data_IF_136502778806
#
_entry.id   IF_136502778806
#
_cell.length_a   1.000
_cell.length_b   1.000
_cell.length_c   1.000
_cell.angle_alpha   90.00
_cell.angle_beta   90.00
_cell.angle_gamma   90.00
#
_symmetry.space_group_name_H-M   'P 1'
#
loop_
_entity.id
_entity.type
_entity.pdbx_description
1 polymer ?
#
# COMPACT_ATOMS: atom_id res chain seq x y z
N UNK A 1 -1.22 -8.66 -7.86
CA UNK A 1 -1.76 -9.92 -8.06
C UNK A 1 -2.55 -10.43 -7.26
N UNK A 2 -3.99 -11.07 -7.29
CA UNK A 2 -4.59 -11.28 -6.88
C UNK A 2 -4.38 -12.60 -5.90
N UNK A 3 -4.65 -12.64 -4.30
CA UNK A 3 -4.44 -13.79 -4.18
C UNK A 3 -2.46 -14.63 -3.58
N UNK A 4 -1.88 -13.59 -3.85
CA UNK A 4 -0.49 -13.91 -3.44
C UNK A 4 -0.20 -12.54 -2.55
N UNK A 5 0.27 -12.72 -1.31
CA UNK A 5 1.01 -12.33 -0.12
C UNK A 5 2.31 -11.04 -1.44
N UNK A 6 2.80 -10.35 -1.66
CA UNK A 6 3.55 -9.24 -2.40
C UNK A 6 3.63 -7.61 -1.57
N UNK A 7 4.63 -7.04 -1.60
CA UNK A 7 4.40 -5.88 -1.99
C UNK A 7 3.99 -5.25 -3.32
N UNK A 8 3.67 -5.40 -3.80
CA UNK A 8 2.72 -4.70 -5.14
C UNK A 8 1.84 -3.68 -5.00
N UNK A 9 1.77 -3.61 -3.35
CA UNK A 9 1.17 -2.42 -3.11
C UNK A 9 1.74 -1.12 -3.10
N UNK A 10 2.94 -1.03 -2.43
CA UNK A 10 3.98 -0.32 -2.01
C UNK A 10 4.65 -0.02 -3.49
N UNK A 11 5.23 -0.61 -4.29
CA UNK A 11 5.83 -0.24 -5.40
C UNK A 11 5.35 0.22 -6.63
N UNK A 12 3.88 -0.23 -6.50
CA UNK A 12 2.67 0.74 -7.78
C UNK A 12 2.15 2.03 -7.00
N UNK A 13 2.18 2.23 -5.70
CA UNK A 13 2.08 3.17 -5.23
C UNK A 13 2.91 4.61 -5.60
N UNK A 14 3.68 4.05 -5.26
CA UNK A 14 5.36 4.90 -5.28
C UNK A 14 5.63 5.36 -6.25
N UNK A 15 5.82 4.32 -7.77
CA UNK A 15 5.44 4.29 -8.87
C UNK A 15 5.50 5.49 -9.27
N UNK A 16 6.65 6.65 -9.60
CA UNK A 16 6.28 7.89 -10.46
C UNK A 16 5.96 7.83 -12.25
N UNK A 17 5.93 6.83 -12.41
CA UNK A 17 5.64 6.62 -14.24
C UNK A 17 3.71 6.96 -14.02
N UNK A 18 3.10 6.82 -12.78
CA UNK A 18 1.53 7.01 -12.49
C UNK A 18 1.29 8.12 -11.98
N UNK A 19 0.06 8.85 -12.23
CA UNK A 19 -0.39 9.98 -11.88
C UNK A 19 -1.67 9.64 -10.93
N UNK A 20 -1.37 9.94 -9.69
CA UNK A 20 -3.00 10.24 -9.19
C UNK A 20 -3.87 11.58 -9.00
N UNK A 21 -5.31 11.16 -9.37
CA UNK A 21 -5.94 12.39 -9.74
C UNK A 21 -7.51 12.16 -9.15
N UNK A 22 -8.30 12.66 -8.26
CA UNK A 22 -9.39 12.66 -8.08
C UNK A 22 -10.62 12.33 -8.77
N UNK A 23 -11.06 11.27 -8.63
CA UNK A 23 -12.60 11.11 -9.73
C UNK A 23 -13.54 11.74 -9.26
N UNK A 24 -13.80 12.34 -7.82
CA UNK A 24 -15.14 12.67 -7.15
C UNK A 24 -14.48 14.65 -6.07
N UNK A 25 -15.53 15.22 -6.22
CA UNK A 25 -15.24 16.62 -5.74
C UNK A 25 -15.43 16.50 -4.49
N UNK A 26 -15.65 15.46 -3.66
CA UNK A 26 -15.35 14.74 -2.26
C UNK A 26 -14.20 14.35 -2.28
N UNK A 27 -13.06 14.11 -3.45
CA UNK A 27 -11.86 13.13 -3.03
C UNK A 27 -11.92 12.17 -2.04
N UNK A 28 -12.94 10.93 -2.55
CA UNK A 28 -12.56 9.76 -1.98
C UNK A 28 -12.13 8.96 -2.72
N UNK A 29 -12.79 9.11 -4.21
CA UNK A 29 -11.97 8.28 -4.85
C UNK A 29 -11.04 8.79 -5.83
N UNK A 30 -9.71 8.26 -6.60
CA UNK A 30 -8.54 8.18 -7.12
C UNK A 30 -8.38 7.35 -7.85
N UNK A 31 -8.16 7.78 -9.33
CA UNK A 31 -7.37 7.05 -10.42
C UNK A 31 -6.34 7.32 -10.72
N UNK A 32 -5.19 6.01 -10.73
CA UNK A 32 -4.07 6.16 -10.95
C UNK A 32 -3.95 5.89 -12.87
N UNK A 33 -3.46 7.17 -13.37
CA UNK A 33 -3.13 6.81 -14.65
C UNK A 33 -1.59 6.90 -15.45
N UNK A 34 -1.44 5.97 -16.33
CA UNK A 34 -0.05 6.29 -16.42
C UNK A 34 0.21 7.50 -17.22
N UNK A 35 1.13 7.74 -16.66
CA UNK A 35 1.74 9.41 -17.67
C UNK A 35 2.01 9.30 -19.19
N UNK A 36 3.09 8.22 -19.56
CA UNK A 36 2.80 7.82 -21.06
C UNK A 36 1.57 7.62 -21.90
N UNK A 37 0.65 7.34 -21.39
CA UNK A 37 -0.36 6.60 -22.22
C UNK A 37 -1.73 7.10 -21.45
N UNK A 38 -1.88 7.71 -20.48
CA UNK A 38 -3.12 8.63 -19.82
C UNK A 38 -4.24 7.56 -19.40
N UNK A 39 -3.81 6.08 -19.65
CA UNK A 39 -4.87 4.97 -19.56
C UNK A 39 -4.94 4.64 -17.87
N UNK A 40 -6.02 4.32 -17.49
CA UNK A 40 -6.18 4.13 -15.85
C UNK A 40 -5.45 2.81 -15.56
N UNK A 41 -4.80 2.60 -14.40
CA UNK A 41 -3.94 1.43 -13.97
C UNK A 41 -4.95 0.90 -12.60
N UNK A 42 -4.85 1.75 -11.73
CA UNK A 42 -5.68 1.83 -10.65
C UNK A 42 -6.46 2.79 -10.17
N UNK A 43 -7.45 2.30 -9.33
CA UNK A 43 -8.13 3.14 -8.29
C UNK A 43 -7.91 2.68 -6.97
N UNK A 44 -8.16 4.35 -6.56
CA UNK A 44 -8.04 3.79 -4.67
C UNK A 44 -8.50 5.05 -3.80
N UNK A 45 -8.54 5.43 -2.63
CA UNK A 45 -9.13 5.92 -1.85
C UNK A 45 -7.98 6.53 -0.85
N UNK A 46 -8.67 7.17 -0.19
CA UNK A 46 -8.15 8.60 0.89
C UNK A 46 -6.96 7.36 1.57
N UNK A 47 -7.98 6.57 2.15
CA UNK A 47 -7.38 5.30 3.04
C UNK A 47 -5.32 4.24 2.04
N UNK A 48 -6.11 4.53 0.92
CA UNK A 48 -4.56 4.35 -0.15
C UNK A 48 -3.58 4.80 0.13
N UNK A 49 -4.10 6.42 -0.51
CA UNK A 49 -2.95 7.26 -0.75
C UNK A 49 -2.64 7.96 0.18
N UNK A 50 -2.68 8.00 1.34
CA UNK A 50 -2.33 8.66 2.48
C UNK A 50 -0.67 7.76 2.67
N UNK A 51 -0.57 6.77 2.62
CA UNK A 51 0.65 5.91 2.62
C UNK A 51 1.68 6.66 1.69
N UNK A 52 1.31 7.37 0.29
CA UNK A 52 2.04 8.17 -0.64
C UNK A 52 2.37 9.18 -0.11
N UNK A 53 1.32 10.28 0.50
CA UNK A 53 1.28 11.58 0.91
C UNK A 53 1.85 12.06 2.31
N UNK A 54 1.40 11.14 3.74
CA UNK A 54 1.62 11.23 4.21
C UNK A 54 3.34 11.23 4.89
N UNK A 55 4.16 12.13 4.94
CA UNK A 55 5.53 11.88 5.08
C UNK A 55 6.34 11.04 5.95
N UNK A 56 5.62 10.63 7.09
CA UNK A 56 5.56 9.11 8.02
C UNK A 56 5.20 8.06 7.56
N UNK A 57 4.28 8.37 7.18
CA UNK A 57 3.90 6.73 6.50
C UNK A 57 4.36 6.51 4.84
N UNK A 58 4.93 7.28 4.03
CA UNK A 58 5.14 7.71 3.26
C UNK A 58 7.33 7.15 3.42
N UNK A 59 7.55 7.21 4.29
CA UNK A 59 8.85 6.73 4.86
C UNK A 59 9.03 4.93 5.29
N UNK A 60 7.88 4.67 5.38
CA UNK A 60 7.47 3.27 5.77
C UNK A 60 7.14 2.43 4.61
N UNK A 61 6.45 2.86 3.85
CA UNK A 61 6.20 2.70 2.41
C UNK A 61 7.70 2.73 1.41
N UNK A 62 8.00 3.64 1.52
CA UNK A 62 9.49 3.30 0.52
C UNK A 62 10.33 1.77 1.09
N UNK A 63 10.29 2.01 2.37
CA UNK A 63 11.38 0.68 2.61
C UNK A 63 10.48 -0.48 2.26
N UNK A 64 9.15 -0.85 2.44
CA UNK A 64 8.46 -2.07 1.76
C UNK A 64 8.55 -1.90 0.42
N UNK A 65 8.77 -1.24 0.11
CA UNK A 65 8.68 -1.02 -1.75
C UNK A 65 10.33 -1.12 -2.46
N UNK A 66 11.65 -1.23 -1.75
CA UNK A 66 12.59 -1.24 -1.91
C UNK A 66 12.41 -2.42 -2.47
N UNK A 67 13.64 -2.83 -3.25
CA UNK A 67 13.78 -3.98 -4.27
C UNK A 67 14.02 -5.37 -3.22
N UNK A 68 14.87 -5.17 -2.37
CA UNK A 68 15.54 -5.90 -1.24
C UNK A 68 13.75 -6.75 -0.46
N UNK A 69 13.09 -5.46 -0.55
CA UNK A 69 12.30 -5.66 0.76
C UNK A 69 11.00 -6.72 0.56
N UNK A 70 11.25 -7.22 -0.57
CA UNK A 70 9.75 -8.71 -0.47
C UNK A 70 9.85 -9.34 0.67
N UNK A 71 10.83 -10.25 1.52
CA UNK A 71 10.85 -11.06 2.30
C UNK A 71 10.63 -10.47 3.52
N UNK A 72 11.11 -9.38 4.10
CA UNK A 72 11.02 -8.45 5.34
C UNK A 72 9.39 -8.38 4.76
N UNK A 73 8.97 -7.99 3.86
CA UNK A 73 7.82 -7.82 4.02
C UNK A 73 6.53 -8.86 4.29
N UNK A 74 6.98 -10.01 4.00
CA UNK A 74 6.32 -11.44 3.96
C UNK A 74 5.99 -11.23 5.56
N UNK A 75 7.57 -11.57 6.03
CA UNK A 75 7.54 -11.89 7.64
C UNK A 75 6.99 -10.81 8.27
N UNK A 76 6.91 -9.26 8.50
CA UNK A 76 6.15 -8.68 9.20
C UNK A 76 4.68 -8.33 8.94
N UNK A 77 4.46 -8.76 8.03
CA UNK A 77 2.80 -9.03 7.35
C UNK A 77 2.82 -10.57 8.67
N UNK A 78 2.94 -11.73 7.98
CA UNK A 78 2.23 -12.62 9.20
C UNK A 78 2.97 -12.18 10.17
N UNK A 79 3.71 -11.41 11.08
CA UNK A 79 3.81 -11.07 12.32
C UNK A 79 2.71 -10.04 12.83
N UNK A 80 2.42 -9.13 12.32
CA UNK A 80 1.22 -8.50 12.85
C UNK A 80 0.13 -9.04 12.55
N UNK A 81 -0.40 -9.86 11.41
CA UNK A 81 -1.45 -10.62 11.59
C UNK A 81 -1.67 -11.44 12.95
N UNK A 82 -0.63 -12.49 12.92
CA UNK A 82 -0.43 -13.02 14.13
C UNK A 82 -0.62 -12.70 15.52
N UNK A 83 0.18 -11.44 15.79
CA UNK A 83 0.07 -10.39 17.00
C UNK A 83 -1.33 -10.38 16.75
N UNK A 84 -2.41 -9.67 15.91
CA UNK A 84 -3.58 -9.43 15.96
C UNK A 84 -4.42 -10.84 16.29
N UNK A 85 -4.17 -11.85 15.55
CA UNK A 85 -5.24 -13.08 16.00
C UNK A 85 -5.03 -12.94 17.41
N UNK A 86 -3.92 -12.70 18.39
CA UNK A 86 -4.02 -13.25 19.81
C UNK A 86 -4.13 -12.14 20.81
N UNK A 87 -4.22 -11.40 20.13
CA UNK A 87 -4.76 -9.77 20.88
C UNK A 87 -5.62 -10.01 22.27
N UNK A 88 -6.56 -11.28 21.99
CA UNK A 88 -7.56 -11.56 23.23
C UNK A 88 -7.32 -12.57 23.76
N UNK A 89 -6.08 -13.46 23.64
CA UNK A 89 -5.60 -14.51 23.89
C UNK A 89 -5.17 -14.53 25.09
N UNK A 90 -6.00 -13.82 26.40
CA UNK A 90 -5.76 -13.66 27.81
C UNK A 90 -5.61 -15.29 28.82
N UNK A 91 -5.36 -16.14 28.23
CA UNK A 91 -5.18 -17.69 28.88
C UNK A 91 -4.02 -17.91 28.22
N UNK A 92 -3.02 -17.34 27.85
CA UNK A 92 -1.72 -17.38 27.40
C UNK A 92 -0.85 -16.75 27.96
N UNK A 93 -1.16 -15.59 28.87
CA UNK A 93 -0.54 -14.58 29.40
C UNK A 93 0.51 -15.22 30.90
#
# INVERSE_FOLDING_TARGET
>A
RVGVLSNDFFVNLLDLSNVWSATTDTQDEFEARSRATGEVRWTGTRNDLVFGSNSQLRAIADVYASSDSGEKFVRDFIAAWTKVMNLDRFDLA
#
